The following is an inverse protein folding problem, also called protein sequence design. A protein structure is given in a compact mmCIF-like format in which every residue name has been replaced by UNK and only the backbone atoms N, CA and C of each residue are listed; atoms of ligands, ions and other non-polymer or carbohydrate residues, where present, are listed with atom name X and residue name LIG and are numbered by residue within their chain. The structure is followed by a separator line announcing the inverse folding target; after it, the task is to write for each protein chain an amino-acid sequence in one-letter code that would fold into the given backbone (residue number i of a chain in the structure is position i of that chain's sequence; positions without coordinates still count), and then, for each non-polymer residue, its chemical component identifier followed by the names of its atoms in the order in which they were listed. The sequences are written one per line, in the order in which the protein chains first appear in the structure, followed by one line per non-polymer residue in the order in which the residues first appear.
data_IF_659562342135
#
_entry.id   IF_659562342135
#
_cell.length_a   1.000
_cell.length_b   1.000
_cell.length_c   1.000
_cell.angle_alpha   90.00
_cell.angle_beta   90.00
_cell.angle_gamma   90.00
#
_symmetry.space_group_name_H-M   'P 1'
#
loop_
_entity.id
_entity.type
_entity.pdbx_description
1 polymer ?
#
# COMPACT_ATOMS: atom_id res chain seq x y z
N UNK A 1 27.00 10.43 0.82
CA UNK A 1 26.86 9.44 -0.24
C UNK A 1 25.71 9.74 -0.89
N UNK A 2 24.84 10.20 -1.96
CA UNK A 2 23.95 10.54 -2.16
C UNK A 2 23.43 9.70 -3.36
N UNK A 3 21.93 9.21 -2.48
CA UNK A 3 20.95 8.19 -3.32
C UNK A 3 20.58 8.61 -4.78
N UNK A 4 21.23 7.67 -5.91
CA UNK A 4 20.60 8.04 -6.87
C UNK A 4 19.88 7.12 -7.56
N UNK A 5 18.69 7.27 -6.41
CA UNK A 5 17.38 6.77 -6.95
C UNK A 5 16.45 7.45 -7.24
N UNK A 6 15.78 7.31 -8.27
CA UNK A 6 14.58 8.02 -9.12
C UNK A 6 13.78 7.51 -8.53
N UNK A 7 12.23 8.43 -8.18
CA UNK A 7 11.28 8.54 -7.98
C UNK A 7 9.89 8.96 -8.31
N UNK A 8 8.68 8.73 -8.24
CA UNK A 8 7.84 9.29 -8.90
C UNK A 8 6.88 9.98 -7.78
N UNK A 9 6.62 11.15 -8.05
CA UNK A 9 5.55 12.30 -7.25
C UNK A 9 4.32 11.94 -7.76
N UNK A 10 3.56 12.64 -7.13
CA UNK A 10 1.99 13.15 -7.26
C UNK A 10 1.73 13.75 -8.33
N UNK A 11 2.37 14.31 -8.97
CA UNK A 11 2.37 14.94 -10.43
C UNK A 11 2.58 14.36 -11.48
N UNK A 12 3.72 13.03 -10.98
CA UNK A 12 4.12 12.09 -11.92
C UNK A 12 3.37 11.91 -12.89
N UNK A 13 3.84 12.08 -14.48
CA UNK A 13 2.21 11.47 -15.00
C UNK A 13 2.59 10.36 -15.77
N UNK A 14 2.48 8.83 -15.94
CA UNK A 14 3.16 7.55 -15.77
C UNK A 14 1.84 6.34 -15.93
N UNK A 15 0.70 7.26 -15.07
CA UNK A 15 -0.42 5.82 -14.52
C UNK A 15 -1.25 5.78 -16.07
N UNK A 16 -1.38 4.54 -16.41
CA UNK A 16 -2.00 4.08 -17.94
C UNK A 16 -3.76 4.68 -17.68
N UNK A 17 -4.03 5.48 -18.55
CA UNK A 17 -5.87 5.91 -18.41
C UNK A 17 -6.45 4.57 -18.41
N UNK A 18 -5.89 3.55 -19.45
CA UNK A 18 -6.74 2.61 -19.19
C UNK A 18 -6.71 0.87 -18.82
N UNK A 19 -5.65 1.50 -17.76
CA UNK A 19 -5.60 0.24 -16.44
C UNK A 19 -6.81 0.66 -15.32
N UNK A 20 -6.43 0.65 -14.05
CA UNK A 20 -6.55 1.01 -12.82
C UNK A 20 -7.98 2.29 -13.09
N UNK A 21 -7.49 2.98 -13.42
CA UNK A 21 -8.71 4.54 -14.39
C UNK A 21 -9.41 4.14 -14.80
N UNK A 22 -9.69 3.45 -15.87
CA UNK A 22 -11.13 3.11 -16.85
C UNK A 22 -11.32 1.72 -16.15
N UNK A 23 -10.79 1.00 -15.10
CA UNK A 23 -11.91 0.20 -13.98
C UNK A 23 -12.48 0.79 -13.54
N UNK A 24 -12.13 1.91 -12.63
CA UNK A 24 -12.79 2.78 -12.05
C UNK A 24 -13.89 3.56 -12.75
N UNK A 25 -13.75 4.17 -13.77
CA UNK A 25 -15.03 5.31 -15.02
C UNK A 25 -15.89 3.47 -15.10
N UNK A 26 -15.30 2.48 -15.48
CA UNK A 26 -16.25 1.66 -16.37
C UNK A 26 -17.43 1.25 -14.69
N UNK A 27 -16.87 0.91 -13.40
CA UNK A 27 -17.91 0.98 -12.40
C UNK A 27 -18.65 1.97 -12.03
N UNK A 28 -18.53 3.16 -12.28
CA UNK A 28 -18.94 4.31 -12.15
C UNK A 28 -20.01 4.42 -13.59
N UNK A 29 -19.57 4.21 -14.66
CA UNK A 29 -20.45 4.25 -15.75
C UNK A 29 -21.78 2.88 -15.74
N UNK A 30 -21.26 2.09 -15.24
CA UNK A 30 -22.15 0.94 -14.79
C UNK A 30 -23.33 1.24 -14.06
N UNK A 31 -23.15 2.31 -13.26
CA UNK A 31 -24.41 3.02 -12.41
C UNK A 31 -24.35 4.56 -12.71
N UNK A 32 -24.75 4.47 -13.85
CA UNK A 32 -25.37 5.44 -14.59
C UNK A 32 -24.61 7.07 -14.40
N UNK A 33 -23.62 6.76 -14.29
CA UNK A 33 -22.92 8.05 -13.75
C UNK A 33 -22.09 8.70 -14.71
N UNK A 34 -22.44 9.59 -15.41
CA UNK A 34 -21.84 10.63 -16.58
C UNK A 34 -20.88 10.55 -15.89
N UNK A 35 -19.79 10.48 -17.60
CA UNK A 35 -18.41 10.40 -17.62
C UNK A 35 -17.81 11.94 -17.04
N UNK A 36 -18.76 13.08 -17.59
CA UNK A 36 -18.10 14.57 -17.76
C UNK A 36 -18.04 14.77 -16.18
N UNK A 37 -19.06 14.42 -15.14
CA UNK A 37 -19.30 14.70 -14.26
C UNK A 37 -18.30 14.01 -13.06
N UNK A 38 -17.89 12.92 -13.88
CA UNK A 38 -16.97 12.26 -12.79
C UNK A 38 -15.56 12.60 -13.52
N UNK A 39 -14.87 12.67 -14.78
CA UNK A 39 -13.78 13.82 -14.68
C UNK A 39 -13.96 14.55 -14.14
N UNK A 40 -14.69 15.50 -13.58
CA UNK A 40 -14.40 17.20 -13.51
C UNK A 40 -13.49 17.89 -12.71
N UNK A 41 -12.89 18.42 -13.15
CA UNK A 41 -11.84 18.91 -12.15
C UNK A 41 -10.13 18.27 -11.97
N UNK A 42 -10.49 17.13 -12.60
CA UNK A 42 -9.13 16.36 -12.69
C UNK A 42 -8.26 16.14 -14.24
N UNK A 43 -8.75 17.15 -15.08
CA UNK A 43 -8.02 17.53 -16.30
C UNK A 43 -7.73 16.53 -16.92
N UNK A 44 -9.03 15.40 -17.34
CA UNK A 44 -8.87 14.49 -17.75
C UNK A 44 -9.73 14.27 -18.87
N UNK A 45 -10.07 14.01 -19.99
CA UNK A 45 -10.95 13.59 -20.97
C UNK A 45 -11.57 12.18 -21.23
N UNK A 46 -12.51 11.28 -21.45
CA UNK A 46 -12.97 10.57 -21.14
C UNK A 46 -12.75 9.66 -22.84
N UNK A 47 -12.72 10.51 -23.96
CA UNK A 47 -12.07 10.28 -25.52
C UNK A 47 -10.36 10.34 -25.54
N UNK A 48 -10.08 10.62 -24.47
CA UNK A 48 -8.53 10.27 -24.27
C UNK A 48 -8.05 9.03 -23.84
N UNK A 49 -8.87 9.07 -22.85
CA UNK A 49 -8.62 7.49 -22.27
C UNK A 49 -8.60 6.52 -23.27
N UNK A 50 -10.13 6.51 -23.73
CA UNK A 50 -10.32 5.71 -24.94
C UNK A 50 -9.33 5.38 -26.02
N UNK A 51 -8.51 6.61 -26.30
CA UNK A 51 -7.70 6.89 -27.86
C UNK A 51 -6.31 5.90 -27.01
N UNK A 52 -6.13 5.57 -24.97
CA UNK A 52 -5.42 4.08 -24.48
C UNK A 52 -3.85 5.52 -24.44
N UNK A 53 -3.81 6.34 -25.08
CA UNK A 53 -2.31 7.34 -24.93
C UNK A 53 -2.44 8.37 -23.46
N UNK A 54 -3.17 8.71 -22.91
CA UNK A 54 -3.07 9.09 -21.65
C UNK A 54 -2.38 8.24 -20.62
N UNK A 55 -1.65 9.39 -19.75
CA UNK A 55 -1.39 9.07 -18.51
C UNK A 55 -1.60 10.00 -17.59
N UNK A 56 -1.90 9.44 -16.94
CA UNK A 56 -2.46 10.16 -15.60
C UNK A 56 -1.30 10.09 -14.33
N UNK A 57 -1.69 11.05 -13.88
CA UNK A 57 -0.45 12.05 -12.55
C UNK A 57 -1.09 10.70 -11.41
N UNK A 58 -0.70 10.34 -10.12
CA UNK A 58 -1.46 10.09 -9.42
C UNK A 58 -2.27 11.10 -8.33
N UNK A 59 -1.88 12.18 -8.57
CA UNK A 59 -3.16 13.34 -8.11
C UNK A 59 -4.32 14.32 -9.09
N UNK A 60 -4.10 13.09 -9.97
CA UNK A 60 -5.28 12.90 -10.92
C UNK A 60 -6.00 12.15 -11.03
N UNK A 61 -5.76 10.47 -10.66
CA UNK A 61 -6.15 9.65 -10.17
C UNK A 61 -6.90 9.73 -8.72
N UNK A 62 -6.16 10.62 -8.01
CA UNK A 62 -6.78 10.33 -6.84
C UNK A 62 -8.30 11.42 -7.01
N UNK A 63 -7.89 12.38 -7.38
CA UNK A 63 -8.61 13.19 -7.94
C UNK A 63 -10.05 12.38 -8.48
N UNK A 64 -10.00 11.42 -9.58
CA UNK A 64 -10.98 10.58 -10.18
C UNK A 64 -11.54 9.67 -8.99
N UNK A 65 -10.94 9.06 -7.80
CA UNK A 65 -11.19 8.39 -6.72
C UNK A 65 -12.19 8.93 -6.10
N UNK A 66 -11.72 10.79 -5.72
CA UNK A 66 -12.55 11.79 -5.09
C UNK A 66 -14.24 11.91 -5.90
N UNK A 67 -14.23 12.00 -7.30
CA UNK A 67 -15.33 12.03 -7.35
C UNK A 67 -16.26 10.75 -7.59
N UNK A 68 -15.68 9.68 -7.90
CA UNK A 68 -15.98 8.24 -7.93
C UNK A 68 -16.62 8.25 -6.45
N UNK A 69 -16.59 8.66 -5.23
CA UNK A 69 -16.77 8.20 -4.12
C UNK A 69 -17.87 9.41 -3.72
N UNK A 70 -17.46 10.42 -3.84
CA UNK A 70 -19.23 11.50 -4.13
C UNK A 70 -20.23 11.45 -4.83
N UNK A 71 -19.79 10.73 -6.15
CA UNK A 71 -20.99 10.57 -6.90
C UNK A 71 -21.76 9.24 -6.96
N UNK A 72 -20.63 8.00 -6.51
CA UNK A 72 -21.41 6.67 -6.87
C UNK A 72 -22.57 6.87 -4.87
N UNK A 73 -21.93 7.46 -4.30
CA UNK A 73 -22.32 7.36 -2.61
C UNK A 73 -23.02 6.08 -2.47
N UNK A 74 -22.38 5.19 -2.71
CA UNK A 74 -22.38 3.59 -1.77
C UNK A 74 -21.37 3.54 -0.99
N UNK A 75 -21.56 2.19 -0.37
CA UNK A 75 -20.59 2.16 0.90
C UNK A 75 -19.95 0.32 0.01
N UNK A 76 -20.34 -0.16 -0.94
CA UNK A 76 -19.63 -0.95 -1.75
C UNK A 76 -18.52 -0.75 -2.97
N UNK A 77 -18.30 0.48 -2.83
CA UNK A 77 -17.91 0.87 -4.22
C UNK A 77 -15.99 0.70 -4.74
N UNK A 78 -15.07 1.00 -3.32
CA UNK A 78 -14.10 0.30 -2.90
C UNK A 78 -13.53 -0.74 -3.22
N UNK A 79 -14.72 -2.03 -2.35
CA UNK A 79 -14.28 -3.03 -2.79
C UNK A 79 -15.18 -3.83 -4.14
N UNK A 80 -15.93 -3.57 -4.72
CA UNK A 80 -16.06 -3.51 -6.14
C UNK A 80 -14.93 -3.15 -7.22
N UNK A 81 -14.39 -2.11 -6.65
CA UNK A 81 -13.51 -1.30 -7.58
C UNK A 81 -12.03 -2.59 -7.27
N UNK A 82 -11.60 -2.65 -5.95
CA UNK A 82 -11.12 -3.99 -5.67
C UNK A 82 -11.27 -5.20 -6.11
N UNK A 83 -12.33 -5.82 -6.24
CA UNK A 83 -12.25 -6.78 -7.34
C UNK A 83 -11.82 -6.49 -8.46
N UNK A 84 -11.52 -5.71 -9.44
CA UNK A 84 -11.51 -5.21 -10.97
C UNK A 84 -10.03 -5.43 -11.30
N UNK A 85 -9.09 -4.99 -9.48
CA UNK A 85 -8.06 -4.72 -9.40
C UNK A 85 -6.93 -5.32 -9.76
N UNK A 86 -6.87 -6.78 -9.10
CA UNK A 86 -5.49 -7.88 -9.44
C UNK A 86 -6.25 -9.10 -10.18
N UNK A 87 -5.35 -9.59 -10.44
CA UNK A 87 -4.05 -9.50 -11.32
C UNK A 87 -3.79 -8.22 -12.61
N UNK A 88 -5.41 -7.95 -12.49
CA UNK A 88 -5.78 -7.09 -14.08
C UNK A 88 -5.15 -7.24 -15.19
N UNK A 89 -5.23 -6.19 -15.83
CA UNK A 89 -4.51 -6.07 -17.23
C UNK A 89 -3.27 -5.15 -18.16
N UNK A 90 -2.50 -5.23 -16.91
CA UNK A 90 -1.13 -4.16 -17.00
C UNK A 90 0.00 -4.43 -17.53
N UNK A 91 -0.51 -5.33 -18.64
CA UNK A 91 1.24 -6.14 -19.18
C UNK A 91 1.60 -6.96 -18.43
N UNK A 92 2.96 -7.08 -18.56
CA UNK A 92 3.92 -7.66 -17.97
C UNK A 92 3.66 -8.17 -16.80
N UNK A 93 3.36 -6.80 -15.42
CA UNK A 93 3.32 -7.53 -14.29
C UNK A 93 1.90 -8.24 -14.34
N UNK A 94 0.70 -7.97 -14.78
CA UNK A 94 -0.57 -8.66 -14.52
C UNK A 94 0.01 -9.99 -14.85
N UNK A 95 0.65 -10.09 -16.36
CA UNK A 95 0.78 -11.54 -16.62
C UNK A 95 2.05 -12.51 -15.22
N UNK A 96 2.60 -11.81 -15.15
CA UNK A 96 3.60 -12.19 -14.13
C UNK A 96 3.04 -12.63 -12.80
N UNK A 97 1.96 -11.67 -12.64
CA UNK A 97 0.86 -12.27 -11.09
C UNK A 97 0.15 -13.17 -11.52
N UNK A 98 -0.19 -13.36 -12.64
CA UNK A 98 -1.41 -14.23 -13.20
C UNK A 98 -0.76 -15.82 -13.84
N UNK A 99 1.02 -15.40 -13.64
CA UNK A 99 1.41 -17.43 -13.43
C UNK A 99 2.49 -17.20 -12.05
N UNK A 100 2.19 -16.61 -11.03
CA UNK A 100 2.49 -16.92 -9.79
C UNK A 100 2.53 -18.25 -9.58
N UNK A 101 3.66 -19.30 -8.87
CA UNK A 101 3.27 -20.48 -8.43
C UNK A 101 2.71 -20.52 -6.86
N UNK A 102 2.87 -19.49 -6.26
CA UNK A 102 1.98 -19.79 -4.69
C UNK A 102 1.99 -18.19 -4.41
N UNK A 103 1.35 -17.94 -3.16
CA UNK A 103 1.09 -16.64 -2.77
C UNK A 103 2.20 -15.83 -2.71
N UNK A 104 3.79 -16.75 -1.80
CA UNK A 104 5.00 -15.73 -1.53
C UNK A 104 5.56 -14.80 -2.70
N UNK A 105 5.03 -16.02 -4.26
CA UNK A 105 5.70 -15.17 -5.63
C UNK A 105 4.93 -13.91 -5.65
N UNK A 106 3.51 -14.35 -6.07
CA UNK A 106 2.65 -12.93 -6.50
C UNK A 106 2.73 -11.99 -5.20
N UNK A 107 2.89 -11.95 -3.84
CA UNK A 107 3.45 -11.11 -2.90
C UNK A 107 4.71 -10.25 -2.87
N UNK A 108 5.40 -10.95 -3.72
CA UNK A 108 6.57 -10.13 -4.46
C UNK A 108 7.12 -9.19 -5.59
N UNK A 109 6.09 -10.17 -6.56
CA UNK A 109 5.73 -9.67 -7.11
C UNK A 109 4.68 -8.16 -7.03
N UNK A 110 3.96 -8.43 -6.41
CA UNK A 110 3.24 -6.80 -5.82
C UNK A 110 4.55 -6.06 -5.45
N UNK A 111 5.19 -6.34 -4.49
CA UNK A 111 6.40 -5.49 -3.92
C UNK A 111 7.47 -4.75 -4.88
N UNK A 112 7.56 -5.63 -5.54
CA UNK A 112 8.76 -5.26 -6.83
C UNK A 112 8.46 -4.30 -7.95
N UNK A 113 6.64 -4.78 -8.39
CA UNK A 113 6.90 -3.96 -9.05
C UNK A 113 5.41 -3.12 -9.26
N UNK A 114 5.39 -2.61 -7.80
CA UNK A 114 4.78 -1.83 -7.14
C UNK A 114 4.13 -0.64 -8.14
N UNK A 115 5.05 -0.14 -8.39
CA UNK A 115 4.86 1.42 -9.98
C UNK A 115 4.14 0.84 -10.67
N UNK A 116 3.72 -0.40 -11.13
CA UNK A 116 2.85 -0.66 -12.28
C UNK A 116 1.37 -1.39 -11.45
N UNK A 117 1.98 -1.77 -10.39
CA UNK A 117 0.65 -2.56 -9.70
C UNK A 117 -0.25 -2.08 -8.83
N UNK A 118 0.08 -0.60 -8.01
CA UNK A 118 -0.26 -0.44 -6.87
C UNK A 118 0.56 1.43 -6.76
N UNK A 119 0.53 1.95 -7.92
CA UNK A 119 0.99 3.14 -7.79
C UNK A 119 0.50 4.07 -6.97
N UNK A 120 -0.30 3.84 -6.23
CA UNK A 120 -1.33 4.87 -5.29
C UNK A 120 -0.99 4.43 -3.94
N UNK A 121 -0.67 3.53 -3.87
CA UNK A 121 -0.28 2.46 -2.23
C UNK A 121 0.71 1.33 -2.14
N UNK A 122 2.08 1.66 -1.25
CA UNK A 122 2.81 0.83 -1.81
C UNK A 122 2.63 -0.41 -0.41
N UNK A 123 2.81 -1.47 -1.21
CA UNK A 123 2.82 -2.79 -0.62
C UNK A 123 3.84 -2.93 0.37
N UNK A 124 4.12 -3.79 1.05
CA UNK A 124 4.86 -4.33 2.32
C UNK A 124 4.52 -5.69 2.72
N UNK A 125 5.43 -6.66 2.93
CA UNK A 125 5.02 -8.05 3.75
C UNK A 125 6.22 -8.54 4.14
N UNK A 126 6.00 -9.01 5.97
CA UNK A 126 6.68 -9.27 6.44
C UNK A 126 6.40 -11.12 7.08
N UNK A 127 7.63 -11.48 7.70
CA UNK A 127 7.41 -12.86 8.33
C UNK A 127 6.99 -13.45 9.56
N UNK A 128 6.73 -13.86 10.38
CA UNK A 128 7.13 -14.44 11.62
C UNK A 128 7.24 -15.92 11.61
N UNK A 129 7.45 -16.92 12.37
CA UNK A 129 7.21 -18.13 12.50
C UNK A 129 5.86 -18.97 11.58
N UNK A 130 5.21 -18.34 12.40
CA UNK A 130 3.77 -18.31 12.00
C UNK A 130 2.98 -18.06 11.14
N UNK A 131 3.20 -16.62 10.44
CA UNK A 131 2.27 -15.66 10.34
C UNK A 131 2.77 -14.95 9.15
N UNK A 132 2.44 -14.98 7.78
CA UNK A 132 2.72 -13.70 6.70
C UNK A 132 2.21 -12.47 7.29
N UNK A 133 2.28 -11.40 6.89
CA UNK A 133 1.66 -9.92 7.60
C UNK A 133 2.02 -9.10 6.03
N UNK A 134 0.77 -8.47 5.80
CA UNK A 134 0.56 -7.67 4.41
C UNK A 134 -0.05 -6.31 4.44
N UNK A 135 0.66 -4.96 4.63
CA UNK A 135 0.32 -4.05 4.71
C UNK A 135 0.69 -3.08 3.39
N UNK A 136 0.57 -2.01 3.17
CA UNK A 136 0.63 -0.48 2.66
C UNK A 136 1.11 0.47 3.39
N UNK A 137 1.58 1.60 2.71
CA UNK A 137 2.24 2.85 2.74
C UNK A 137 1.44 3.59 1.66
N UNK A 138 1.05 4.74 2.00
CA UNK A 138 0.82 6.16 1.30
C UNK A 138 1.77 6.47 0.07
N UNK A 139 2.02 6.23 -1.06
CA UNK A 139 2.57 6.33 -1.81
C UNK A 139 2.47 8.24 -2.30
N UNK A 140 1.49 8.79 -2.11
CA UNK A 140 1.54 10.21 -3.11
C UNK A 140 0.48 11.02 -1.97
N UNK A 141 0.42 10.74 -0.95
CA UNK A 141 -0.70 11.91 -0.01
C UNK A 141 -2.10 11.83 -0.42
N UNK A 142 -2.35 10.20 -0.13
CA UNK A 142 -4.02 9.96 -0.68
C UNK A 142 -4.78 10.91 0.51
N UNK A 143 -4.50 11.06 1.52
CA UNK A 143 -5.08 11.82 2.43
C UNK A 143 -6.65 11.12 2.60
N UNK A 144 -7.84 11.77 2.56
CA UNK A 144 -9.16 11.28 2.85
C UNK A 144 -9.81 9.88 1.73
N UNK A 145 -9.16 10.09 0.52
CA UNK A 145 -8.67 8.99 -0.09
C UNK A 145 -8.29 7.62 0.40
N UNK A 146 -7.59 7.94 0.76
CA UNK A 146 -6.37 6.55 1.73
C UNK A 146 -7.60 5.19 2.07
N UNK A 147 -8.73 5.36 2.59
CA UNK A 147 -9.59 4.29 3.28
C UNK A 147 -9.95 3.71 1.94
N UNK A 148 -10.14 4.36 0.83
CA UNK A 148 -11.14 3.66 -0.19
C UNK A 148 -9.96 2.42 -1.16
N UNK A 149 -8.68 3.43 -0.81
CA UNK A 149 -7.70 2.55 -1.34
C UNK A 149 -7.19 1.49 -0.34
N UNK A 150 -7.08 1.22 0.74
CA UNK A 150 -7.03 0.23 1.84
C UNK A 150 -8.04 -0.60 1.31
N UNK A 151 -9.40 -0.17 1.21
CA UNK A 151 -10.66 -0.92 1.16
C UNK A 151 -10.19 -2.13 -0.27
N UNK A 152 -10.10 -1.19 -1.43
CA UNK A 152 -9.40 -2.02 -2.65
C UNK A 152 -8.78 -2.64 -2.68
N UNK A 153 -7.67 -2.40 -2.10
CA UNK A 153 -5.70 -2.69 -2.18
C UNK A 153 -6.18 -4.31 -1.24
N UNK A 154 -6.55 -4.20 -0.46
CA UNK A 154 -7.19 -5.50 0.24
C UNK A 154 -7.89 -6.45 -0.22
N UNK A 155 -8.92 -5.86 -0.71
CA UNK A 155 -9.89 -7.15 -1.46
C UNK A 155 -9.41 -7.15 -2.83
N UNK A 156 -8.40 -6.42 -3.78
CA UNK A 156 -7.51 -7.02 -4.80
C UNK A 156 -7.07 -7.97 -4.12
N UNK A 157 -6.43 -8.39 -3.25
CA UNK A 157 -5.35 -9.29 -2.70
C UNK A 157 -6.55 -10.53 -2.42
N UNK A 158 -7.40 -10.26 -1.63
CA UNK A 158 -7.98 -11.66 -1.20
C UNK A 158 -8.72 -12.12 -2.68
N UNK A 159 -9.31 -11.25 -3.54
CA UNK A 159 -9.94 -11.46 -4.25
C UNK A 159 -8.88 -12.55 -5.82
N UNK A 160 -7.43 -12.03 -5.95
CA UNK A 160 -6.74 -12.37 -6.95
C UNK A 160 -6.42 -14.09 -5.78
N UNK A 161 -5.99 -13.95 -4.70
CA UNK A 161 -5.39 -15.04 -4.47
C UNK A 161 -6.44 -16.27 -4.34
N UNK A 162 -7.74 -15.85 -3.89
CA UNK A 162 -9.08 -16.64 -4.04
C UNK A 162 -8.87 -17.34 -5.07
N UNK A 163 -8.98 -16.87 -6.39
CA UNK A 163 -8.94 -16.51 -7.82
C UNK A 163 -7.55 -17.70 -8.58
N UNK A 164 -6.54 -17.79 -7.92
CA UNK A 164 -5.45 -18.10 -8.52
C UNK A 164 -4.82 -19.60 -7.50
N UNK A 165 -5.29 -19.21 -6.15
CA UNK A 165 -5.61 -20.90 -5.57
C UNK A 165 -6.20 -21.44 -5.77
N UNK A 166 -7.76 -21.17 -6.02
CA UNK A 166 -9.10 -21.65 -6.43
C UNK A 166 -9.60 -22.17 -4.84
N UNK A 167 -9.46 -21.75 -4.10
CA UNK A 167 -9.84 -21.82 -2.73
C UNK A 167 -9.90 -20.87 -1.94
N UNK A 168 -11.11 -20.35 -0.79
CA UNK A 168 -10.65 -19.19 0.01
C UNK A 168 -9.36 -19.11 0.70
N UNK A 169 -8.94 -18.32 0.54
CA UNK A 169 -7.79 -18.20 1.90
C UNK A 169 -8.22 -17.93 3.24
N UNK A 170 -7.18 -18.29 4.33
CA UNK A 170 -7.97 -17.61 5.56
C UNK A 170 -7.38 -15.98 6.15
N UNK A 171 -7.30 -15.64 5.02
CA UNK A 171 -7.11 -14.20 5.13
C UNK A 171 -7.69 -13.22 6.83
N UNK A 172 -7.29 -12.61 7.41
CA UNK A 172 -7.43 -12.16 8.49
C UNK A 172 -7.01 -10.51 8.46
N UNK A 173 -8.02 -9.45 8.34
CA UNK A 173 -8.08 -8.21 8.06
C UNK A 173 -8.55 -7.67 8.90
N UNK A 174 -7.54 -6.50 9.25
CA UNK A 174 -7.46 -5.56 10.28
C UNK A 174 -7.65 -4.19 9.91
N UNK A 175 -8.27 -3.36 10.65
CA UNK A 175 -8.44 -1.58 10.11
C UNK A 175 -8.18 -0.91 11.05
N UNK A 176 -7.19 0.31 11.24
CA UNK A 176 -7.18 1.52 12.31
C UNK A 176 -8.45 2.36 12.70
N UNK A 177 -8.91 2.54 11.67
CA UNK A 177 -10.21 3.22 12.01
C UNK A 177 -11.41 2.38 12.63
N UNK A 178 -12.40 3.20 13.27
CA UNK A 178 -13.44 2.52 13.75
C UNK A 178 -14.81 2.04 12.94
N UNK A 179 -14.95 0.95 13.33
CA UNK A 179 -15.91 0.22 12.46
C UNK A 179 -17.24 0.99 12.17
N UNK A 180 -17.35 1.05 10.66
CA UNK A 180 -18.39 1.75 9.65
C UNK A 180 -20.04 1.00 9.66
N UNK A 181 -20.51 2.13 9.07
CA UNK A 181 -22.11 1.52 9.63
C UNK A 181 -22.21 0.76 8.48
N UNK A 182 -21.59 0.28 7.67
CA UNK A 182 -21.38 -1.11 6.61
C UNK A 182 -20.51 -1.91 6.76
N UNK A 183 -20.71 -2.50 7.89
CA UNK A 183 -19.52 -3.58 8.14
C UNK A 183 -19.62 -4.69 7.46
N UNK A 184 -20.70 -4.93 6.97
CA UNK A 184 -21.15 -6.30 5.71
C UNK A 184 -20.43 -6.53 4.52
N UNK A 185 -20.10 -4.99 4.04
CA UNK A 185 -19.45 -4.94 2.53
C UNK A 185 -18.32 -5.52 3.16
N UNK A 186 -17.40 -5.61 4.43
CA UNK A 186 -15.92 -5.69 4.68
C UNK A 186 -16.44 -7.22 4.73
N UNK A 187 -16.95 -8.20 5.59
CA UNK A 187 -17.32 -9.23 5.89
C UNK A 187 -17.79 -10.06 4.38
N UNK A 188 -18.27 -9.32 3.25
CA UNK A 188 -18.58 -10.20 2.25
C UNK A 188 -17.17 -9.97 1.36
N UNK A 189 -16.49 -9.09 1.58
CA UNK A 189 -15.27 -8.68 0.29
C UNK A 189 -14.26 -9.51 1.07
N UNK A 190 -13.81 -9.28 2.14
CA UNK A 190 -12.91 -9.43 3.23
C UNK A 190 -12.77 -10.95 4.31
N UNK A 191 -14.14 -11.35 4.69
CA UNK A 191 -14.26 -12.04 5.75
C UNK A 191 -14.33 -11.85 6.77
N UNK A 192 -15.82 -12.63 7.66
CA UNK A 192 -16.41 -12.12 8.96
C UNK A 192 -15.17 -11.65 9.50
N UNK A 193 -14.43 -12.26 9.99
CA UNK A 193 -13.34 -12.43 10.93
C UNK A 193 -12.67 -10.51 10.37
N UNK A 194 -12.89 -9.97 10.33
CA UNK A 194 -12.62 -8.56 9.99
C UNK A 194 -12.58 -7.85 11.04
N UNK A 195 -11.42 -7.04 11.65
CA UNK A 195 -11.20 -6.52 12.76
C UNK A 195 -10.99 -4.86 12.78
N UNK A 196 -11.75 -4.15 13.58
CA UNK A 196 -11.53 -2.61 13.63
C UNK A 196 -10.76 -1.46 15.05
N UNK A 197 -10.64 -1.09 14.78
CA UNK A 197 -9.87 -0.13 15.93
C UNK A 197 -8.56 -0.76 16.43
N UNK A 198 -8.17 -1.50 15.07
CA UNK A 198 -6.42 -1.81 15.65
C UNK A 198 -5.40 -0.78 15.76
N UNK A 199 -4.31 -1.65 15.98
CA UNK A 199 -2.79 -0.49 15.75
C UNK A 199 -2.46 0.08 14.22
N UNK A 200 -2.92 -0.53 13.53
CA UNK A 200 -2.29 -0.62 11.65
C UNK A 200 -3.29 -1.42 11.27
N UNK A 201 -3.46 -0.86 9.64
CA UNK A 201 -4.17 -1.78 8.69
C UNK A 201 -3.25 -2.73 8.16
N UNK A 202 -3.60 -4.14 8.18
CA UNK A 202 -2.93 -5.12 8.21
C UNK A 202 -3.52 -6.01 7.49
N UNK A 203 -3.30 -7.16 6.47
CA UNK A 203 -3.74 -8.45 6.53
C UNK A 203 -2.82 -9.13 7.26
N UNK A 204 -3.08 -10.64 7.65
CA UNK A 204 -2.79 -11.91 8.41
C UNK A 204 -3.14 -12.79 7.69
N UNK A 205 -2.08 -13.87 7.15
CA UNK A 205 -2.41 -15.26 6.91
C UNK A 205 -0.87 -16.53 7.39
N UNK A 206 -1.91 -17.32 8.04
CA UNK A 206 -0.82 -18.59 8.14
C UNK A 206 0.13 -19.09 7.01
N UNK A 207 1.30 -19.22 7.43
CA UNK A 207 2.70 -19.09 6.71
C UNK A 207 2.50 -20.36 6.07
N UNK A 208 2.37 -21.21 6.22
CA UNK A 208 1.43 -22.58 5.25
C UNK A 208 1.06 -22.24 3.89
N UNK A 209 -0.01 -21.16 3.89
CA UNK A 209 -0.60 -20.65 2.30
C UNK A 209 0.56 -20.11 1.81
N UNK A 210 1.51 -19.49 2.04
CA UNK A 210 2.85 -19.13 1.58
C UNK A 210 3.22 -19.85 0.08
N UNK A 211 3.40 -20.91 0.48
CA UNK A 211 3.92 -22.18 -0.47
C UNK A 211 3.62 -22.80 -0.95
N UNK A 212 1.88 -23.42 -0.45
CA UNK A 212 1.42 -23.99 -1.57
C UNK A 212 1.12 -23.50 -2.96
N UNK A 213 1.07 -24.83 -3.96
CA UNK A 213 1.11 -24.47 -5.33
C UNK A 213 -0.08 -24.08 -5.79
N UNK A 214 -0.21 -22.83 -6.37
CA UNK A 214 -1.47 -22.97 -7.29
C UNK A 214 -1.68 -23.78 -8.98
N UNK A 215 -2.52 -24.22 -8.87
CA UNK A 215 -3.01 -25.19 -9.82
C UNK A 215 -2.46 -24.72 -11.61
N UNK A 216 -3.24 -23.64 -11.93
CA UNK A 216 -2.42 -22.62 -12.91
C UNK A 216 -1.32 -22.21 -13.56
N UNK A 217 -0.11 -22.41 -12.58
CA UNK A 217 1.03 -21.78 -12.33
C UNK A 217 2.00 -22.37 -14.12
N UNK A 218 2.50 -21.13 -14.44
CA UNK A 218 3.77 -21.83 -15.14
C UNK A 218 4.87 -20.98 -15.06
N UNK A 219 5.98 -21.77 -14.59
CA UNK A 219 7.41 -21.13 -14.12
C UNK A 219 7.96 -20.67 -15.24
N UNK A 220 8.30 -20.85 -16.52
CA UNK A 220 8.79 -20.09 -17.22
C UNK A 220 7.93 -18.77 -17.58
N UNK A 221 6.74 -18.96 -18.16
CA UNK A 221 5.82 -18.25 -18.12
C UNK A 221 5.50 -16.76 -17.36
N UNK A 222 5.92 -17.06 -16.32
CA UNK A 222 5.73 -16.34 -15.13
C UNK A 222 7.03 -15.31 -14.58
N UNK A 223 8.62 -16.00 -14.93
CA UNK A 223 9.57 -15.54 -15.10
C UNK A 223 9.82 -14.46 -16.63
N UNK A 224 9.47 -15.05 -17.70
CA UNK A 224 9.63 -14.19 -18.49
C UNK A 224 8.56 -13.09 -18.32
N UNK A 225 7.49 -13.24 -18.00
CA UNK A 225 6.90 -11.70 -17.43
C UNK A 225 7.07 -10.33 -16.43
N UNK A 226 8.15 -11.54 -15.48
CA UNK A 226 8.86 -10.55 -14.63
C UNK A 226 9.83 -9.82 -15.29
N UNK A 227 10.88 -10.19 -16.08
CA UNK A 227 11.86 -9.86 -16.67
C UNK A 227 11.40 -8.85 -17.95
N UNK A 228 9.82 -8.77 -18.07
CA UNK A 228 9.70 -7.77 -19.51
C UNK A 228 8.91 -6.92 -18.32
N UNK A 229 7.93 -6.82 -17.36
CA UNK A 229 7.77 -6.14 -16.15
C UNK A 229 9.17 -5.12 -15.55
N UNK A 230 10.37 -5.83 -15.22
CA UNK A 230 11.69 -5.22 -14.97
C UNK A 230 12.08 -4.06 -16.09
N UNK A 231 12.11 -4.90 -17.13
CA UNK A 231 12.22 -3.85 -18.30
C UNK A 231 11.31 -2.78 -18.65
N UNK A 232 10.11 -3.05 -18.41
CA UNK A 232 9.21 -1.73 -18.23
C UNK A 232 9.60 -0.59 -17.20
N UNK A 233 9.59 -1.02 -16.04
CA UNK A 233 10.42 -0.18 -14.90
C UNK A 233 11.52 0.52 -15.18
N UNK A 234 12.33 -0.07 -15.94
CA UNK A 234 13.60 0.53 -15.96
C UNK A 234 13.56 1.84 -17.46
N UNK A 235 12.27 1.19 -18.42
CA UNK A 235 11.92 2.41 -19.04
C UNK A 235 11.05 3.99 -18.41
N UNK A 236 10.93 3.12 -17.25
CA UNK A 236 9.88 4.17 -16.69
C UNK A 236 11.02 5.45 -15.91
N UNK A 237 12.04 4.35 -15.68
CA UNK A 237 13.23 4.97 -14.92
C UNK A 237 12.84 5.42 -13.23
N UNK A 238 12.35 4.45 -12.54
CA UNK A 238 11.58 4.97 -11.28
C UNK A 238 10.53 3.60 -10.78
N UNK A 239 10.74 2.96 -10.07
CA UNK A 239 10.37 2.06 -9.33
C UNK A 239 9.44 2.12 -8.31
N UNK A 240 9.81 3.28 -7.56
CA UNK A 240 9.03 3.61 -6.28
C UNK A 240 8.79 5.08 -5.83
N UNK A 241 7.80 5.27 -5.48
CA UNK A 241 7.30 6.95 -5.46
C UNK A 241 8.13 7.56 -3.97
N UNK A 242 8.15 8.76 -4.13
CA UNK A 242 9.26 9.87 -3.28
C UNK A 242 8.86 9.53 -1.64
N UNK A 243 7.59 9.27 -1.09
CA UNK A 243 6.94 9.17 0.34
C UNK A 243 8.22 7.75 0.64
N UNK A 244 7.80 6.50 -0.35
CA UNK A 244 8.29 4.94 0.19
C UNK A 244 10.10 5.14 -0.20
N UNK A 245 10.36 5.90 -0.77
CA UNK A 245 12.18 6.08 -0.48
C UNK A 245 12.54 6.95 0.75
N UNK A 246 11.33 7.78 1.06
CA UNK A 246 12.22 8.62 2.23
C UNK A 246 11.43 7.48 3.35
N UNK A 247 10.86 6.36 3.47
CA UNK A 247 10.32 5.91 4.33
C UNK A 247 11.32 4.57 4.53
N UNK A 248 11.90 3.79 3.35
CA UNK A 248 13.01 3.34 3.06
C UNK A 248 14.56 3.38 4.12
N UNK A 249 14.68 4.56 3.83
CA UNK A 249 16.14 5.45 4.13
C UNK A 249 16.10 5.97 5.40
N UNK A 250 15.15 5.89 5.98
CA UNK A 250 14.26 6.14 7.26
C UNK A 250 14.35 5.22 8.34
N UNK A 251 13.54 3.95 7.55
CA UNK A 251 13.52 2.68 8.00
C UNK A 251 15.46 2.25 8.30
N UNK A 252 15.97 1.92 6.79
CA UNK A 252 16.96 1.35 7.13
C UNK A 252 18.66 2.26 8.17
N UNK A 253 18.17 3.42 8.13
CA UNK A 253 18.72 4.58 9.06
C UNK A 253 17.94 4.33 10.29
N UNK A 254 17.39 3.74 10.74
CA UNK A 254 16.12 3.86 12.32
C UNK A 254 16.97 3.86 13.50
N UNK A 255 17.96 3.50 13.59
CA UNK A 255 18.93 3.60 15.03
C UNK A 255 19.74 4.51 14.86
N UNK A 256 19.66 4.93 13.70
CA UNK A 256 20.64 6.12 13.58
C UNK A 256 19.84 7.78 13.99
N UNK A 257 18.50 7.57 13.73
CA UNK A 257 17.43 8.48 14.01
C UNK A 257 17.96 9.83 12.81
N UNK A 258 18.20 9.69 11.66
CA UNK A 258 18.99 10.76 11.23
C UNK A 258 17.69 12.40 11.32
N UNK A 259 18.48 13.33 11.31
CA UNK A 259 17.66 14.58 11.34
C UNK A 259 17.08 14.87 9.65
N UNK A 260 16.75 16.08 9.81
CA UNK A 260 16.16 16.46 8.17
C UNK A 260 17.17 17.01 7.23
N UNK A 261 17.85 17.32 8.36
CA UNK A 261 19.60 17.50 7.34
C UNK A 261 20.43 16.74 6.85
N UNK A 262 20.45 15.53 7.39
CA UNK A 262 21.23 14.32 6.92
C UNK A 262 20.18 13.58 6.28
N UNK A 263 18.97 13.85 6.32
CA UNK A 263 18.15 13.29 5.39
C UNK A 263 17.84 13.71 4.17
N UNK A 264 17.91 15.44 4.17
CA UNK A 264 18.15 16.06 2.80
C UNK A 264 19.21 16.16 2.22
N UNK A 265 20.51 15.94 2.64
CA UNK A 265 21.87 15.69 2.05
C UNK A 265 21.59 14.16 1.49
N UNK A 266 21.24 13.52 2.02
CA UNK A 266 21.35 12.22 1.53
C UNK A 266 20.48 11.88 0.07
N UNK A 267 19.57 12.53 0.03
CA UNK A 267 18.50 12.39 -1.10
C UNK A 267 18.95 13.85 -2.00
N UNK A 268 20.27 14.64 -1.74
CA UNK A 268 20.73 15.53 -2.68
C UNK A 268 20.10 16.62 -2.70
N UNK A 269 19.39 17.10 -1.31
CA UNK A 269 18.66 18.48 -1.89
C UNK A 269 18.96 19.28 -0.74
N UNK A 270 18.08 20.35 -0.61
CA UNK A 270 17.92 21.07 0.71
C UNK A 270 17.24 21.04 1.54
N UNK A 271 17.05 21.33 2.91
CA UNK A 271 16.07 20.81 3.96
C UNK A 271 14.57 21.24 3.85
N UNK A 272 14.79 22.77 3.22
CA UNK A 272 13.55 23.30 2.40
C UNK A 272 12.82 22.62 1.49
N UNK A 273 13.83 22.09 0.65
CA UNK A 273 13.29 21.45 -0.85
C UNK A 273 12.48 20.00 0.00
N UNK A 274 13.41 19.18 1.42
CA UNK A 274 12.81 18.19 1.57
C UNK A 274 11.49 18.47 2.06
N UNK A 275 11.84 19.58 2.75
CA UNK A 275 9.96 20.15 3.34
C UNK A 275 8.99 20.26 2.19
N UNK A 276 9.46 21.16 1.43
CA UNK A 276 8.22 21.48 0.34
C UNK A 276 7.89 20.18 0.02
N UNK A 277 8.49 19.15 -0.49
CA UNK A 277 8.16 18.06 -0.99
C UNK A 277 7.36 17.31 -0.80
N UNK A 278 7.67 16.91 0.64
CA UNK A 278 6.77 16.19 1.56
C UNK A 278 5.56 17.03 1.98
N UNK A 279 5.90 18.13 1.91
CA UNK A 279 4.21 18.87 2.18
C UNK A 279 3.25 18.85 1.03
N UNK A 280 3.55 18.92 -0.26
CA UNK A 280 3.12 18.54 -1.82
C UNK A 280 2.28 16.94 -1.31
N UNK A 281 3.11 16.08 -1.02
CA UNK A 281 2.46 14.72 -0.57
C UNK A 281 1.85 14.75 0.74
N UNK A 282 0.91 15.84 0.99
CA UNK A 282 0.32 16.05 2.52
C UNK A 282 0.86 15.45 3.75
N UNK A 283 2.39 15.41 3.72
CA UNK A 283 3.34 14.66 5.08
C UNK A 283 4.19 15.62 5.71
N UNK A 284 4.57 15.82 6.58
CA UNK A 284 5.80 16.24 7.13
C UNK A 284 7.04 14.90 7.61
N UNK A 285 8.39 15.69 7.98
CA UNK A 285 9.60 14.99 8.10
C UNK A 285 9.22 14.30 9.12
N UNK A 286 8.95 14.96 10.56
CA UNK A 286 8.43 14.07 11.66
C UNK A 286 7.83 13.14 11.61
N UNK A 287 6.56 13.39 11.10
CA UNK A 287 5.16 12.37 10.66
C UNK A 287 5.98 11.04 9.76
N UNK A 288 6.79 11.36 9.04
CA UNK A 288 7.22 9.70 8.34
C UNK A 288 8.33 9.33 9.21
N UNK A 289 9.38 9.73 10.14
CA UNK A 289 10.09 9.11 10.98
C UNK A 289 9.28 8.17 12.22
N UNK A 290 8.09 8.97 12.68
CA UNK A 290 7.21 8.61 13.38
C UNK A 290 6.34 7.41 13.00
N UNK A 291 6.34 7.28 11.91
CA UNK A 291 5.74 6.25 11.22
C UNK A 291 6.94 5.39 10.78
N UNK A 292 7.35 5.40 10.45
CA UNK A 292 8.69 4.48 10.47
C UNK A 292 9.30 3.64 12.12
N UNK A 293 9.31 4.82 12.91
CA UNK A 293 9.01 4.40 14.39
C UNK A 293 8.56 3.33 15.41
N UNK A 294 7.02 3.58 14.57
CA UNK A 294 5.93 2.64 14.85
C UNK A 294 6.17 1.73 13.98
N UNK A 295 6.13 1.26 13.10
CA UNK A 295 6.34 0.05 12.18
C UNK A 295 7.02 -0.43 12.66
N UNK A 296 8.68 0.12 12.97
CA UNK A 296 9.33 -0.93 13.83
C UNK A 296 9.37 -1.18 14.93
N UNK A 297 8.79 -0.31 15.64
CA UNK A 297 8.63 -0.84 16.74
C UNK A 297 7.74 -1.70 17.18
N UNK A 298 6.21 -1.86 16.27
CA UNK A 298 5.29 -3.22 15.71
C UNK A 298 6.05 -4.18 15.59
N UNK A 299 7.09 -4.21 14.60
CA UNK A 299 7.81 -5.17 13.78
C UNK A 299 8.71 -6.20 15.33
N UNK A 300 9.17 -5.45 16.04
CA UNK A 300 10.24 -5.75 17.23
C UNK A 300 9.40 -6.00 18.24
N UNK A 301 8.11 -5.71 18.73
CA UNK A 301 6.94 -6.78 19.51
C UNK A 301 6.62 -7.91 18.73
N UNK A 302 6.20 -7.77 17.38
CA UNK A 302 5.35 -9.27 17.01
C UNK A 302 6.25 -10.05 16.88
N UNK A 303 7.35 -10.16 16.22
CA UNK A 303 8.96 -10.84 15.60
C UNK A 303 9.64 -10.76 16.28
N UNK A 304 9.93 -10.21 17.29
CA UNK A 304 10.78 -10.14 18.03
C UNK A 304 10.94 -10.69 19.61
N UNK A 305 9.73 -10.36 20.13
CA UNK A 305 9.35 -10.74 20.73
C UNK A 305 9.76 -9.62 22.37
N UNK A 306 10.33 -8.70 21.81
CA UNK A 306 11.40 -7.59 22.58
C UNK A 306 10.23 -6.92 23.37
N UNK A 307 10.82 -6.54 24.87
CA UNK A 307 10.71 -5.70 25.69
C UNK A 307 10.79 -3.98 25.63
N UNK A 308 10.21 -3.14 26.48
CA UNK A 308 9.33 -2.16 26.16
C UNK A 308 11.05 -1.09 26.13
N UNK A 309 11.72 -1.68 27.14
CA UNK A 309 13.05 -1.20 27.16
C UNK A 309 14.40 -1.83 25.83
N UNK A 310 14.36 -3.01 25.88
CA UNK A 310 14.63 -3.14 24.13
C UNK A 310 14.15 -2.42 23.14
N UNK A 311 13.29 -2.46 23.04
CA UNK A 311 12.63 -1.22 22.02
C UNK A 311 13.13 -0.04 21.92
N UNK A 312 12.65 0.69 23.16
CA UNK A 312 13.16 2.08 23.55
C UNK A 312 14.92 2.17 23.01
N UNK A 313 15.67 1.08 23.36
CA UNK A 313 17.12 1.46 23.27
C UNK A 313 17.30 0.91 21.42
N UNK A 314 16.78 -0.22 21.07
CA UNK A 314 16.81 0.16 19.57
C UNK A 314 16.43 1.06 18.70
N UNK A 315 15.44 1.76 18.59
CA UNK A 315 14.72 3.29 18.24
C UNK A 315 15.44 4.28 19.01
N UNK A 316 16.80 4.20 20.32
CA UNK A 316 17.63 4.82 20.07
C UNK A 316 16.69 6.48 21.11
N UNK A 317 15.89 5.98 22.09
CA UNK A 317 14.84 6.57 22.69
C UNK A 317 16.14 6.55 24.08
N UNK A 318 16.05 8.02 25.09
CA UNK A 318 17.08 7.98 25.84
C UNK A 318 16.52 7.20 27.07
N UNK A 319 15.07 7.33 26.85
CA UNK A 319 14.17 6.01 28.35
C UNK A 319 12.83 5.59 27.69
N UNK A 320 12.87 4.76 28.69
CA UNK A 320 11.85 3.73 27.96
C UNK A 320 10.15 4.55 28.03
N UNK A 321 10.25 5.59 29.25
CA UNK A 321 8.94 6.36 29.72
C UNK A 321 8.60 7.58 28.27
N UNK A 322 9.75 8.04 27.79
CA UNK A 322 9.64 9.05 26.45
C UNK A 322 9.25 8.19 25.39
N UNK A 323 10.10 7.02 25.09
CA UNK A 323 8.94 6.20 24.41
C UNK A 323 7.86 5.38 24.27
N UNK A 324 7.15 4.98 25.84
CA UNK A 324 5.79 4.77 26.06
C UNK A 324 5.02 6.14 25.47
N UNK A 325 5.23 7.21 25.96
CA UNK A 325 4.41 8.36 25.80
C UNK A 325 4.94 8.43 24.07
N UNK A 326 5.57 8.78 23.31
CA UNK A 326 5.41 8.44 21.47
C UNK A 326 4.76 7.82 21.12
N UNK A 327 4.58 6.04 21.51
CA UNK A 327 4.58 4.75 21.37
C UNK A 327 2.89 5.06 21.27
N UNK A 328 2.23 5.84 22.29
CA UNK A 328 0.62 6.06 22.65
C UNK A 328 0.08 7.10 21.63
N UNK A 329 0.81 7.97 21.43
CA UNK A 329 0.75 8.88 20.36
C UNK A 329 0.43 8.34 19.10
N UNK A 330 1.55 7.38 18.24
CA UNK A 330 1.48 6.96 17.16
C UNK A 330 0.20 6.08 17.17
N UNK A 331 0.07 4.87 17.92
CA UNK A 331 -0.54 3.78 18.09
C UNK A 331 -2.12 4.26 18.48
N UNK A 332 -2.02 4.94 19.45
CA UNK A 332 -3.55 5.42 20.59
C UNK A 332 -3.60 4.45 21.54
N UNK A 333 -2.61 3.40 21.54
CA UNK A 333 -2.47 2.04 22.40
C UNK A 333 -1.12 2.48 23.42
N UNK A 334 -1.31 1.25 24.47
CA UNK A 334 0.08 1.31 25.39
C UNK A 334 0.85 0.48 24.81
N UNK A 335 2.49 0.32 24.57
CA UNK A 335 2.70 -1.28 24.37
C UNK A 335 2.23 -2.52 25.03
N UNK A 336 1.38 -2.09 26.50
CA UNK A 336 1.38 -3.48 26.65
C UNK A 336 -0.25 -4.12 26.31
N UNK A 337 -1.15 -3.20 26.43
CA UNK A 337 -2.38 -3.32 25.44
C UNK A 337 -2.01 -4.33 23.75
N UNK A 338 -0.90 -3.16 23.12
CA UNK A 338 -0.35 -4.00 21.47
C UNK A 338 0.13 -5.19 21.97
N UNK A 339 0.54 -5.67 23.16
CA UNK A 339 1.20 -6.58 22.86
C UNK A 339 0.28 -7.74 23.69
N UNK A 340 -0.90 -7.28 24.20
CA UNK A 340 -1.99 -8.38 24.30
C UNK A 340 -2.75 -7.97 23.11
N UNK A 341 -3.00 -7.52 22.62
CA UNK A 341 -3.58 -7.90 21.15
C UNK A 341 -2.62 -8.24 20.32
N UNK A 342 -2.28 -9.01 20.28
CA UNK A 342 -0.84 -9.79 19.52
C UNK A 342 -0.58 -11.04 20.29
N UNK A 343 -0.80 -11.10 21.80
CA UNK A 343 -0.75 -12.76 22.37
C UNK A 343 -1.60 -13.31 22.19
N UNK A 344 -3.13 -12.55 22.26
CA UNK A 344 -4.90 -12.88 22.01
C UNK A 344 -5.14 -14.06 20.99
N UNK A 345 -4.22 -14.39 19.84
CA UNK A 345 -4.67 -14.96 18.70
C UNK A 345 -3.85 -15.51 17.58
#
# INVERSE_FOLDING_TARGET
MTLKTRWYENDSRFIPGHYQPASLIDLALSRDIDSHRLLRGTGLFHEDILAGQTRLSPQQFLGLIGNSRRLLDADDSSFLFGQRLLPGHYGAASHALRHAQNLHQALDTLVQQQALLSPLASPRWLLDDQHAYFYWLDSCGAGEQWRFLLEASMTSLVAMSQWLSGQRLPWECCFSHAEPRYVEQYWVHLGEHTQFKRPMDLMRIPREFLTQPWPNASATAGQVARQEALGQLEQLGFASSFLDCVYRYLQGQVRQAPSLEQTAQAFGMSPATLKRKLHKHGSGFQQQADLVRKHVALYLYRIKGLSNEEVAEYLSFNDAANFRRSFKRWTGSTPRLIRQLFSAG
#
